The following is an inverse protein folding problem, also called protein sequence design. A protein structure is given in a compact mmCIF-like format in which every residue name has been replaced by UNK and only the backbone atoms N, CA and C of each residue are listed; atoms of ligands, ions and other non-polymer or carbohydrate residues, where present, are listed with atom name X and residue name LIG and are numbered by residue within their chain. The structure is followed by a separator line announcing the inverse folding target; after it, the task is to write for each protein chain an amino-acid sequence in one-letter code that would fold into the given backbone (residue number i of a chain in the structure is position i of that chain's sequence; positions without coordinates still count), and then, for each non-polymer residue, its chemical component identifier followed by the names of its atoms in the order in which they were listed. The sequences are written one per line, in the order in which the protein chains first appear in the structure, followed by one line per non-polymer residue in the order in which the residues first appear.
data_IF_603943467505
#
_entry.id   IF_603943467505
#
_cell.length_a   1.000
_cell.length_b   1.000
_cell.length_c   1.000
_cell.angle_alpha   90.00
_cell.angle_beta   90.00
_cell.angle_gamma   90.00
#
_symmetry.space_group_name_H-M   'P 1'
#
loop_
_entity.id
_entity.type
_entity.pdbx_description
1 polymer ?
#
# COMPACT_ATOMS: atom_id res chain seq x y z
N UNK A 1 0.70 -14.41 -16.11
CA UNK A 1 0.78 -12.69 -15.75
C UNK A 1 -0.73 -12.38 -15.86
N UNK A 2 -1.33 -11.86 -14.36
CA UNK A 2 -2.31 -11.58 -14.36
C UNK A 2 -2.40 -10.08 -13.93
N UNK A 3 -3.12 -9.49 -14.26
CA UNK A 3 -3.16 -7.79 -14.23
C UNK A 3 -4.50 -7.29 -13.45
N UNK A 4 -4.21 -7.00 -12.59
CA UNK A 4 -4.82 -6.08 -11.79
C UNK A 4 -4.99 -4.73 -11.63
N UNK A 5 -6.22 -4.27 -11.88
CA UNK A 5 -6.27 -2.69 -12.07
C UNK A 5 -7.50 -2.05 -10.21
N UNK A 6 -6.99 -2.14 -9.18
CA UNK A 6 -7.38 -1.76 -7.95
C UNK A 6 -7.81 -0.58 -8.13
N UNK A 7 -9.33 0.16 -8.49
CA UNK A 7 -9.60 1.35 -8.27
C UNK A 7 -10.18 1.89 -6.57
N UNK A 8 -9.81 1.29 -5.99
CA UNK A 8 -9.83 1.94 -4.12
C UNK A 8 -8.72 2.48 -3.85
N UNK A 9 -8.87 3.67 -3.22
CA UNK A 9 -8.00 4.78 -2.73
C UNK A 9 -7.59 5.21 -0.99
N UNK A 10 -8.58 3.88 -0.46
CA UNK A 10 -7.92 3.62 0.70
C UNK A 10 -6.54 2.97 0.95
N UNK A 11 -5.76 3.85 1.45
CA UNK A 11 -4.46 3.07 2.03
C UNK A 11 -4.04 1.81 2.64
N UNK A 12 -4.88 1.84 3.69
CA UNK A 12 -4.96 0.54 4.67
C UNK A 12 -5.28 -0.77 3.29
N UNK A 13 -6.56 -0.15 3.11
CA UNK A 13 -7.05 -1.35 2.00
C UNK A 13 -5.99 -2.11 0.34
N UNK A 14 -5.30 -1.11 0.27
CA UNK A 14 -4.50 -0.89 -0.69
C UNK A 14 -3.48 -1.59 -0.15
N UNK A 15 -2.63 -1.51 1.00
CA UNK A 15 -1.45 -2.01 1.22
C UNK A 15 -1.98 -3.85 1.28
N UNK A 16 -2.79 -3.34 2.45
CA UNK A 16 -3.35 -5.25 2.58
C UNK A 16 -3.63 -6.16 1.39
N UNK A 17 -4.15 -5.51 0.11
CA UNK A 17 -4.78 -6.32 -0.99
C UNK A 17 -3.23 -6.41 -1.87
N UNK A 18 -2.05 -5.46 -1.95
CA UNK A 18 -1.19 -5.61 -2.25
C UNK A 18 -0.38 -7.19 -1.74
N UNK A 19 -0.44 -7.10 -0.43
CA UNK A 19 0.52 -8.20 0.63
C UNK A 19 -0.32 -9.30 0.68
N UNK A 20 -2.20 -9.23 0.03
CA UNK A 20 -2.12 -10.54 -0.13
C UNK A 20 -2.03 -11.18 -1.53
N UNK A 21 -2.22 -10.30 -2.55
CA UNK A 21 -1.74 -11.05 -3.81
C UNK A 21 0.27 -11.27 -4.27
N UNK A 22 0.55 -10.74 -3.17
CA UNK A 22 2.39 -11.28 -2.84
C UNK A 22 2.34 -12.68 -2.35
N UNK A 23 1.43 -13.00 -1.07
CA UNK A 23 1.78 -13.97 -0.47
C UNK A 23 0.70 -15.55 -0.96
N UNK A 24 -0.20 -15.11 -1.27
CA UNK A 24 -1.43 -15.81 -1.86
C UNK A 24 -0.97 -16.28 -3.31
N UNK A 25 -0.88 -15.48 -4.12
CA UNK A 25 -0.93 -15.90 -5.51
C UNK A 25 -0.21 -16.76 -5.82
N UNK A 26 0.45 -17.54 -6.69
CA UNK A 26 1.36 -18.40 -7.31
C UNK A 26 1.48 -17.66 -8.97
N UNK A 27 0.50 -17.07 -9.95
CA UNK A 27 0.88 -16.34 -10.66
C UNK A 27 1.69 -15.18 -10.57
N UNK A 28 2.61 -14.96 -11.87
CA UNK A 28 3.05 -13.65 -11.74
C UNK A 28 2.21 -12.56 -12.01
N UNK A 29 2.07 -11.76 -11.10
CA UNK A 29 1.25 -10.63 -11.15
C UNK A 29 1.46 -8.53 -11.62
N UNK A 30 0.77 -8.74 -12.14
CA UNK A 30 0.79 -7.30 -12.23
C UNK A 30 -0.27 -6.19 -12.25
N UNK A 31 0.35 -5.13 -10.55
CA UNK A 31 -0.76 -4.22 -9.93
C UNK A 31 -0.88 -2.88 -10.44
N UNK A 32 -1.78 -2.63 -10.54
CA UNK A 32 -2.20 -1.13 -10.57
C UNK A 32 -2.91 -0.24 -9.13
N UNK A 33 -2.64 0.29 -9.16
CA UNK A 33 -3.34 1.18 -7.45
C UNK A 33 -2.77 2.66 -7.28
N UNK A 34 -4.32 3.63 -6.52
CA UNK A 34 -3.33 4.53 -5.83
C UNK A 34 -3.98 4.69 -4.99
N UNK A 35 -3.16 5.72 -3.96
CA UNK A 35 -3.50 5.83 -2.66
C UNK A 35 -4.69 7.37 -2.68
N UNK A 36 -5.09 7.84 -1.44
CA UNK A 36 -5.80 9.48 -1.48
C UNK A 36 -4.46 9.80 -0.40
N UNK A 37 -4.84 10.96 0.01
CA UNK A 37 -3.21 11.58 0.56
C UNK A 37 -2.80 10.39 1.47
N UNK A 38 -1.70 10.15 1.57
CA UNK A 38 -1.36 9.53 2.70
C UNK A 38 0.28 9.75 2.95
N UNK A 39 0.97 9.40 4.28
CA UNK A 39 2.15 9.23 4.59
C UNK A 39 2.13 7.61 4.40
N UNK A 40 3.64 6.92 3.57
CA UNK A 40 3.38 5.36 4.10
C UNK A 40 4.82 5.43 4.84
N UNK A 41 5.05 4.81 5.95
CA UNK A 41 6.34 4.19 6.45
C UNK A 41 7.01 3.44 6.26
N UNK A 42 8.19 3.30 6.37
CA UNK A 42 8.75 1.87 5.94
C UNK A 42 8.89 1.26 7.09
N UNK A 43 9.03 0.04 7.01
CA UNK A 43 8.41 -0.93 8.17
C UNK A 43 9.74 -0.84 9.13
N UNK A 44 10.85 -0.41 9.35
CA UNK A 44 11.77 -0.15 10.17
C UNK A 44 12.81 1.22 10.64
N UNK A 45 11.22 2.48 10.00
CA UNK A 45 11.35 3.73 10.55
C UNK A 45 10.89 4.17 11.64
N UNK A 46 11.37 5.57 12.50
CA UNK A 46 10.40 5.98 13.65
C UNK A 46 9.79 6.54 12.75
N UNK A 47 8.01 6.48 12.63
CA UNK A 47 7.24 7.14 12.33
C UNK A 47 6.78 8.29 12.97
N UNK A 48 7.69 8.88 14.59
CA UNK A 48 7.21 9.68 15.18
C UNK A 48 7.90 11.03 14.55
N UNK A 49 8.95 10.27 14.64
CA UNK A 49 9.88 11.18 13.72
C UNK A 49 10.11 11.53 11.98
N UNK A 50 9.41 10.65 11.51
CA UNK A 50 9.15 11.07 10.09
C UNK A 50 7.86 11.96 9.51
N UNK A 51 7.01 12.02 10.44
CA UNK A 51 5.61 12.69 10.32
C UNK A 51 5.66 14.08 11.04
N UNK A 52 5.17 15.17 10.24
CA UNK A 52 4.69 16.07 11.13
C UNK A 52 3.28 15.84 11.79
N UNK A 53 3.48 15.88 13.03
CA UNK A 53 2.11 15.36 13.67
C UNK A 53 1.36 16.24 14.01
N UNK A 54 1.81 17.38 14.02
CA UNK A 54 0.40 19.00 14.01
C UNK A 54 -0.07 19.17 12.60
N UNK A 55 0.17 18.52 11.47
CA UNK A 55 0.19 19.10 10.00
C UNK A 55 -0.76 18.15 9.76
N UNK A 56 -0.67 16.95 9.80
CA UNK A 56 -1.20 15.30 9.37
C UNK A 56 -2.43 14.84 10.60
#
# INVERSE_FOLDING_TARGET
MLYIYNKNTNPYFNLAAEEYVLKEFQEECFMLWRNEPSIIVGKNQNTLAEINLDYV
#
